data_IF_797575871138
#
_entry.id   IF_797575871138
#
_cell.length_a   1.000
_cell.length_b   1.000
_cell.length_c   1.000
_cell.angle_alpha   90.00
_cell.angle_beta   90.00
_cell.angle_gamma   90.00
#
_symmetry.space_group_name_H-M   'P 1'
#
loop_
_entity.id
_entity.type
_entity.pdbx_description
1 polymer ?
#
# COMPACT_ATOMS: atom_id res chain seq x y z
N UNK A 1 -41.92 -53.96 9.94
CA UNK A 1 -41.47 -53.46 11.30
C UNK A 1 -41.32 -52.17 10.62
N UNK A 2 -42.53 -51.22 9.73
CA UNK A 2 -43.30 -50.31 11.07
C UNK A 2 -42.43 -48.69 11.17
N UNK A 3 -42.56 -47.77 11.22
CA UNK A 3 -44.52 -46.81 10.68
C UNK A 3 -43.55 -45.80 10.74
N UNK A 4 -44.31 -44.51 9.19
CA UNK A 4 -44.19 -43.30 9.73
C UNK A 4 -45.29 -42.75 10.71
N UNK A 5 -44.40 -41.88 11.77
CA UNK A 5 -45.28 -40.84 12.40
C UNK A 5 -44.64 -39.75 12.90
N UNK A 6 -44.74 -38.31 12.48
CA UNK A 6 -45.97 -37.51 12.68
C UNK A 6 -45.66 -36.55 13.62
N UNK A 7 -45.94 -35.22 13.19
CA UNK A 7 -46.46 -34.10 14.13
C UNK A 7 -45.45 -32.95 14.59
N UNK A 8 -45.62 -31.81 14.34
CA UNK A 8 -46.20 -31.16 14.44
C UNK A 8 -45.46 -30.72 16.09
N UNK A 9 -45.26 -29.10 16.66
CA UNK A 9 -45.81 -28.13 16.34
C UNK A 9 -44.61 -26.92 17.43
N UNK A 10 -44.85 -25.66 17.41
CA UNK A 10 -44.85 -24.63 17.70
C UNK A 10 -43.73 -23.92 18.61
N UNK A 11 -42.76 -22.63 17.77
CA UNK A 11 -43.47 -20.86 18.48
C UNK A 11 -42.37 -20.88 19.38
N UNK A 12 -41.83 -19.54 19.16
CA UNK A 12 -41.20 -18.65 20.17
C UNK A 12 -39.77 -19.14 20.83
N UNK A 13 -38.97 -18.86 21.46
CA UNK A 13 -38.94 -17.26 22.26
C UNK A 13 -37.41 -16.77 21.95
N UNK A 14 -36.82 -15.25 22.09
CA UNK A 14 -36.57 -14.51 22.58
C UNK A 14 -34.59 -15.45 22.94
N UNK A 15 -33.71 -14.03 21.62
CA UNK A 15 -32.53 -13.19 22.78
C UNK A 15 -32.00 -13.67 23.89
N UNK A 16 -30.45 -13.79 23.40
CA UNK A 16 -30.33 -14.24 25.08
C UNK A 16 -28.31 -14.39 24.82
N UNK A 17 -27.98 -13.05 24.60
CA UNK A 17 -25.97 -13.19 24.69
C UNK A 17 -25.48 -13.82 25.99
N UNK A 18 -24.49 -14.98 25.77
CA UNK A 18 -23.64 -15.06 26.87
C UNK A 18 -21.85 -15.45 26.33
N UNK A 19 -20.85 -14.67 26.03
CA UNK A 19 -19.85 -15.09 26.28
C UNK A 19 -19.56 -16.20 26.89
N UNK A 20 -18.99 -16.98 26.42
CA UNK A 20 -17.39 -18.64 26.76
C UNK A 20 -16.53 -17.68 26.69
N UNK A 21 -15.47 -17.11 27.45
CA UNK A 21 -14.31 -16.90 27.12
C UNK A 21 -12.87 -18.31 27.59
N UNK A 22 -12.93 -19.06 25.93
CA UNK A 22 -11.80 -20.13 27.00
C UNK A 22 -10.36 -19.38 26.98
N UNK A 23 -10.09 -19.80 28.40
CA UNK A 23 -8.65 -18.76 28.81
C UNK A 23 -7.61 -20.22 28.45
N UNK A 24 -6.07 -20.00 28.05
CA UNK A 24 -5.15 -20.46 27.69
C UNK A 24 -4.19 -19.52 28.21
N UNK A 25 -3.39 -19.96 29.32
CA UNK A 25 -2.53 -19.20 30.37
C UNK A 25 -1.09 -19.59 28.99
N UNK A 26 -0.41 -18.56 28.59
CA UNK A 26 0.97 -18.43 28.73
C UNK A 26 2.03 -17.19 28.70
N UNK A 27 2.79 -16.91 29.87
CA UNK A 27 4.17 -16.26 29.45
C UNK A 27 3.52 -14.51 29.84
N UNK A 28 4.18 -14.37 31.23
CA UNK A 28 4.21 -13.10 31.50
C UNK A 28 4.99 -12.48 30.66
N UNK A 29 4.52 -11.52 29.64
CA UNK A 29 5.29 -10.01 29.07
C UNK A 29 4.08 -9.12 29.90
N UNK A 30 5.02 -7.73 30.69
CA UNK A 30 4.60 -6.51 30.71
C UNK A 30 4.08 -6.06 29.67
N UNK A 31 2.74 -5.95 29.57
CA UNK A 31 2.24 -5.61 28.62
C UNK A 31 1.62 -4.49 29.83
N UNK A 32 2.54 -3.33 28.88
CA UNK A 32 1.99 -1.61 29.65
C UNK A 32 0.24 -1.73 29.23
N UNK A 33 -0.70 -1.56 29.79
CA UNK A 33 -1.94 -1.52 29.13
C UNK A 33 -2.08 -0.08 29.05
N UNK A 34 -1.50 0.06 27.82
CA UNK A 34 -2.35 1.39 27.11
C UNK A 34 -3.23 1.28 26.34
N UNK A 35 -4.19 2.44 26.38
CA UNK A 35 -5.69 1.37 25.95
C UNK A 35 -5.57 2.24 24.77
N UNK A 36 -6.23 0.99 24.16
CA UNK A 36 -6.38 0.64 22.87
C UNK A 36 -7.26 1.75 22.11
N UNK A 37 -6.44 2.80 22.03
CA UNK A 37 -7.22 4.36 21.36
C UNK A 37 -8.24 3.67 19.95
N UNK A 38 -9.34 4.17 20.21
CA UNK A 38 -9.98 3.36 18.98
C UNK A 38 -9.70 4.59 18.29
N UNK A 39 -9.59 3.94 16.92
CA UNK A 39 -9.13 5.05 15.40
C UNK A 39 -10.31 5.34 14.97
N UNK A 40 -11.52 5.73 15.59
CA UNK A 40 -12.12 6.37 14.70
C UNK A 40 -12.47 7.94 14.98
N UNK A 41 -11.93 8.77 13.31
CA UNK A 41 -11.67 10.04 13.17
C UNK A 41 -10.61 10.18 13.37
N UNK A 42 -9.72 9.69 12.27
CA UNK A 42 -8.34 11.14 11.64
C UNK A 42 -9.39 11.78 11.70
N UNK A 43 -9.15 13.03 12.37
CA UNK A 43 -9.59 14.53 11.75
C UNK A 43 -8.59 14.83 10.69
N UNK A 44 -9.78 15.15 9.35
CA UNK A 44 -8.34 15.58 7.97
C UNK A 44 -7.95 16.96 8.18
N UNK A 45 -6.93 17.07 9.14
CA UNK A 45 -6.74 18.44 9.89
C UNK A 45 -5.07 19.27 8.32
N UNK A 46 -5.78 19.17 7.02
CA UNK A 46 -5.42 19.15 5.97
C UNK A 46 -3.60 19.26 5.85
N UNK A 47 -2.70 19.37 4.92
CA UNK A 47 -1.48 19.45 5.07
C UNK A 47 -0.71 20.47 6.12
N UNK A 48 -0.05 19.86 7.03
CA UNK A 48 0.73 20.81 8.11
C UNK A 48 2.50 20.54 7.85
N UNK A 49 2.90 21.87 7.51
CA UNK A 49 4.42 22.19 7.34
C UNK A 49 5.06 22.88 8.86
N UNK A 50 5.77 22.40 9.41
CA UNK A 50 7.10 22.31 10.53
C UNK A 50 7.95 23.62 9.89
N UNK A 51 7.73 24.14 10.43
CA UNK A 51 9.20 25.52 10.24
C UNK A 51 9.68 25.74 12.17
N UNK A 52 10.64 26.20 11.62
CA UNK A 52 12.26 26.00 12.63
C UNK A 52 12.57 27.25 12.33
N UNK A 53 12.19 28.34 13.19
CA UNK A 53 13.11 29.89 13.22
C UNK A 53 13.81 29.89 14.70
N UNK A 54 15.38 29.97 14.35
CA UNK A 54 16.28 30.28 15.20
C UNK A 54 16.58 32.04 15.07
N UNK A 55 16.16 32.13 16.37
CA UNK A 55 16.59 34.11 16.43
C UNK A 55 17.51 33.74 18.23
N UNK A 56 19.04 33.97 17.79
CA UNK A 56 18.97 33.77 18.83
C UNK A 56 19.94 32.97 19.44
N UNK A 57 19.38 33.21 20.50
CA UNK A 57 19.47 31.61 21.44
C UNK A 57 18.42 30.59 21.60
N UNK A 58 16.84 30.94 21.30
CA UNK A 58 15.27 30.83 21.42
C UNK A 58 14.91 30.22 20.10
N UNK A 59 14.45 28.71 20.06
CA UNK A 59 14.29 27.82 18.78
C UNK A 59 12.58 28.01 18.86
N UNK A 60 12.36 28.80 17.82
CA UNK A 60 10.63 28.73 18.12
C UNK A 60 10.27 27.74 16.75
N UNK A 61 9.24 26.77 17.30
CA UNK A 61 8.72 25.77 16.00
C UNK A 61 7.41 25.87 16.01
N UNK A 62 6.81 26.41 14.57
CA UNK A 62 5.49 26.74 14.23
C UNK A 62 5.07 25.38 13.31
N UNK A 63 3.56 25.44 13.17
CA UNK A 63 2.98 24.25 12.80
C UNK A 63 2.04 25.11 11.83
N UNK A 64 2.53 25.48 10.65
CA UNK A 64 1.69 26.29 9.34
C UNK A 64 0.71 25.28 8.84
N UNK A 65 -0.10 25.44 8.20
CA UNK A 65 -1.42 24.64 7.43
C UNK A 65 -1.08 25.12 6.33
N UNK A 66 -1.33 24.55 5.43
CA UNK A 66 -1.16 24.42 4.16
C UNK A 66 -2.28 24.72 3.32
N UNK A 67 -2.76 25.47 2.59
CA UNK A 67 -4.13 25.57 2.01
C UNK A 67 -4.52 24.90 0.43
N UNK A 68 -4.87 23.98 0.26
CA UNK A 68 -4.90 22.81 -0.90
C UNK A 68 -6.37 23.31 -1.88
N UNK A 69 -6.12 23.58 -2.71
CA UNK A 69 -7.49 24.23 -3.77
C UNK A 69 -8.44 22.63 -3.75
N UNK A 70 -9.59 22.78 -3.71
CA UNK A 70 -10.35 21.96 -4.10
C UNK A 70 -10.29 21.03 -5.16
N UNK A 71 -10.21 19.77 -4.79
CA UNK A 71 -10.68 19.00 -6.39
C UNK A 71 -11.28 18.88 -7.19
N UNK A 72 -11.40 18.28 -8.91
CA UNK A 72 -12.67 18.08 -9.33
C UNK A 72 -13.50 17.37 -8.72
N UNK A 73 -14.74 16.97 -9.26
CA UNK A 73 -16.04 16.24 -8.97
C UNK A 73 -15.45 15.22 -9.62
N UNK A 74 -15.49 13.89 -8.67
CA UNK A 74 -15.45 12.78 -9.11
C UNK A 74 -16.73 12.25 -10.36
N UNK A 75 -16.28 11.28 -11.07
CA UNK A 75 -17.64 10.70 -12.11
C UNK A 75 -18.12 9.50 -11.30
N UNK A 76 -17.79 8.83 -10.31
CA UNK A 76 -18.28 8.02 -9.46
C UNK A 76 -18.58 8.52 -7.89
N UNK A 77 -19.24 9.48 -7.66
CA UNK A 77 -19.63 9.83 -6.21
C UNK A 77 -19.73 8.54 -5.38
N UNK A 78 -20.47 7.34 -5.87
CA UNK A 78 -20.95 6.24 -4.80
C UNK A 78 -20.05 5.65 -4.24
N UNK A 79 -18.77 5.33 -4.61
CA UNK A 79 -17.55 5.04 -4.45
C UNK A 79 -16.89 5.25 -3.32
N UNK A 80 -16.47 3.80 -2.28
CA UNK A 80 -15.52 4.69 -0.98
C UNK A 80 -14.50 4.80 -1.08
N UNK A 81 -13.75 4.04 -2.30
CA UNK A 81 -12.52 4.10 -2.63
C UNK A 81 -11.83 5.13 -3.54
N UNK A 82 -10.76 5.99 -3.48
CA UNK A 82 -10.29 7.37 -4.49
C UNK A 82 -10.52 6.13 -5.77
N UNK A 83 -9.59 5.44 -5.95
CA UNK A 83 -9.80 4.55 -7.88
C UNK A 83 -11.05 4.43 -8.10
N UNK A 84 -11.95 3.40 -7.18
CA UNK A 84 -12.99 3.23 -7.73
C UNK A 84 -13.90 4.43 -7.94
N UNK A 85 -14.03 5.55 -7.20
CA UNK A 85 -14.87 6.78 -7.85
C UNK A 85 -14.03 7.41 -9.02
N UNK A 86 -12.63 7.50 -9.33
CA UNK A 86 -12.10 7.88 -10.74
C UNK A 86 -12.62 6.75 -11.68
N UNK A 87 -13.00 5.45 -11.64
CA UNK A 87 -12.95 3.88 -12.50
C UNK A 87 -11.81 3.62 -12.96
N UNK A 88 -10.58 4.11 -11.89
CA UNK A 88 -9.06 3.41 -12.66
C UNK A 88 -8.78 2.57 -12.58
N UNK A 89 -9.80 1.36 -11.69
CA UNK A 89 -9.89 -0.03 -11.40
C UNK A 89 -9.03 -0.83 -12.66
N UNK A 90 -7.43 -1.01 -12.38
CA UNK A 90 -7.28 -1.93 -13.28
C UNK A 90 -6.62 -1.20 -14.52
N UNK A 91 -6.53 -0.10 -14.96
CA UNK A 91 -6.59 0.89 -15.42
C UNK A 91 -5.18 1.35 -15.61
N UNK A 92 -4.53 1.63 -14.39
CA UNK A 92 -2.84 2.09 -14.08
C UNK A 92 -2.14 0.79 -14.07
N UNK A 93 -0.81 1.63 -14.46
CA UNK A 93 0.42 0.85 -14.43
C UNK A 93 1.64 1.99 -13.73
N UNK A 94 2.74 0.93 -13.49
CA UNK A 94 3.83 1.74 -12.94
C UNK A 94 4.41 3.07 -13.61
N UNK A 95 3.81 3.22 -14.63
CA UNK A 95 4.31 4.44 -15.72
C UNK A 95 3.87 5.46 -15.68
N UNK A 96 2.30 5.05 -14.61
CA UNK A 96 1.87 6.58 -14.66
C UNK A 96 1.69 7.32 -13.50
N UNK A 97 3.31 8.09 -13.59
CA UNK A 97 3.53 8.94 -12.60
C UNK A 97 2.65 10.05 -12.03
N UNK A 98 1.45 10.40 -12.81
CA UNK A 98 0.88 11.71 -12.30
C UNK A 98 -0.03 11.11 -11.09
N UNK A 99 -0.63 9.97 -11.24
CA UNK A 99 -1.39 9.08 -10.57
C UNK A 99 -0.67 8.65 -9.21
N UNK A 100 0.71 8.52 -9.16
CA UNK A 100 1.61 7.86 -8.31
C UNK A 100 2.22 8.58 -6.86
N UNK A 101 1.89 9.84 -7.83
CA UNK A 101 2.62 11.25 -7.28
C UNK A 101 2.04 11.47 -6.12
N UNK A 102 0.46 11.24 -6.23
CA UNK A 102 -0.39 11.92 -5.25
C UNK A 102 -0.86 10.83 -3.96
N UNK A 103 0.07 9.66 -3.85
CA UNK A 103 -0.01 8.76 -2.64
C UNK A 103 1.59 8.70 -2.28
N UNK A 104 2.15 9.50 -2.52
CA UNK A 104 3.96 9.42 -1.92
C UNK A 104 3.74 10.89 -1.30
N UNK A 105 5.10 10.66 -0.45
CA UNK A 105 5.81 12.07 0.20
C UNK A 105 6.61 12.50 -0.87
N UNK A 106 7.08 14.08 -0.69
CA UNK A 106 8.44 14.39 -0.82
C UNK A 106 9.52 13.65 -1.11
N UNK A 107 9.60 12.16 0.13
CA UNK A 107 10.71 12.01 0.21
C UNK A 107 10.29 10.03 -0.69
N UNK A 108 9.72 10.33 -1.51
CA UNK A 108 9.25 8.78 -1.93
C UNK A 108 8.93 7.78 -0.68
N UNK A 109 8.39 7.90 0.17
CA UNK A 109 7.69 7.35 0.89
C UNK A 109 6.29 7.27 0.84
N UNK A 110 5.34 5.79 0.60
CA UNK A 110 4.01 5.56 0.84
C UNK A 110 3.51 6.23 1.79
N UNK A 111 1.88 6.84 1.23
CA UNK A 111 1.30 7.37 2.18
C UNK A 111 0.65 5.73 3.01
N UNK A 112 0.17 6.45 4.30
CA UNK A 112 -0.13 5.32 4.86
C UNK A 112 -2.00 5.30 4.33
N UNK A 113 -2.52 3.98 4.33
CA UNK A 113 -3.91 3.53 3.91
C UNK A 113 -4.77 4.43 4.31
N UNK A 114 -5.10 4.84 6.13
CA UNK A 114 -5.86 5.24 6.23
C UNK A 114 -5.77 7.10 6.30
N UNK A 115 -4.85 7.41 5.61
CA UNK A 115 -4.86 9.22 5.55
C UNK A 115 -5.46 8.98 3.64
N UNK A 116 -4.92 7.86 2.84
CA UNK A 116 -5.36 7.92 1.60
C UNK A 116 -6.61 7.38 1.56
N UNK A 117 -7.30 7.03 2.01
CA UNK A 117 -8.79 6.06 1.76
C UNK A 117 -8.51 5.30 1.00
N UNK A 118 -7.87 4.35 0.29
CA UNK A 118 -7.87 3.45 -0.60
C UNK A 118 -8.23 1.88 -0.15
N UNK A 119 -8.80 0.94 -0.35
CA UNK A 119 -8.68 -0.17 -0.71
C UNK A 119 -7.51 -0.76 -0.34
N UNK A 120 -7.66 -2.13 0.62
CA UNK A 120 -6.06 -2.55 0.93
C UNK A 120 -5.41 -3.24 0.02
N UNK A 121 -6.55 -3.62 -1.21
CA UNK A 121 -5.57 -4.36 -2.72
C UNK A 121 -5.37 -3.65 -3.23
N UNK A 122 -5.96 -1.95 -3.61
CA UNK A 122 -5.21 -0.52 -4.58
C UNK A 122 -4.43 -0.09 -3.62
N UNK A 123 -4.09 0.02 -2.84
CA UNK A 123 -3.16 0.57 -1.65
C UNK A 123 -2.16 -0.88 -2.14
N UNK A 124 -1.63 -2.03 -2.02
CA UNK A 124 -0.89 -3.00 -2.34
C UNK A 124 -0.39 -2.92 -3.13
N UNK A 125 -1.59 -2.50 -4.76
CA UNK A 125 -0.97 -2.46 -5.95
C UNK A 125 -0.16 -1.36 -6.22
N UNK A 126 -0.76 0.08 -6.05
CA UNK A 126 -0.18 1.07 -5.65
C UNK A 126 1.49 1.35 -5.42
N UNK A 127 1.35 0.14 -4.13
CA UNK A 127 2.91 0.47 -3.32
C UNK A 127 3.85 0.02 -4.17
N UNK A 128 3.08 -1.31 -5.19
CA UNK A 128 4.48 -2.25 -5.93
C UNK A 128 4.64 -1.44 -7.25
N UNK A 129 3.48 -0.81 -7.47
CA UNK A 129 3.58 0.26 -8.80
C UNK A 129 4.55 1.73 -8.10
N UNK A 130 4.81 2.02 -7.63
CA UNK A 130 5.94 3.06 -6.56
C UNK A 130 7.12 2.62 -6.71
N UNK A 131 7.09 1.61 -5.88
CA UNK A 131 8.06 0.47 -6.37
C UNK A 131 9.32 0.25 -7.31
N UNK A 132 8.29 -0.04 -8.28
CA UNK A 132 8.47 -0.33 -9.43
C UNK A 132 9.23 0.82 -10.12
N UNK A 133 8.10 2.00 -9.97
CA UNK A 133 8.63 3.16 -10.73
C UNK A 133 9.75 3.99 -10.05
N UNK A 134 10.18 3.99 -8.43
CA UNK A 134 11.37 4.25 -8.11
C UNK A 134 12.54 4.05 -8.89
N UNK A 135 12.37 2.06 -8.84
CA UNK A 135 13.85 1.91 -9.44
C UNK A 135 13.91 1.94 -10.73
N UNK A 136 12.64 2.16 -11.41
CA UNK A 136 12.50 2.66 -12.84
C UNK A 136 13.13 3.99 -13.25
N UNK A 137 13.44 4.56 -12.34
CA UNK A 137 13.80 5.93 -12.30
C UNK A 137 12.88 6.96 -12.55
N UNK A 138 11.38 6.77 -12.70
CA UNK A 138 10.35 8.01 -12.95
C UNK A 138 10.24 8.71 -12.01
N UNK A 139 10.79 8.82 -10.97
CA UNK A 139 10.28 9.78 -9.98
C UNK A 139 11.72 10.32 -9.39
N UNK A 140 12.38 11.09 -10.20
CA UNK A 140 13.54 11.88 -9.92
C UNK A 140 13.61 12.63 -8.56
N UNK A 141 12.48 13.43 -8.48
CA UNK A 141 12.08 14.23 -7.54
C UNK A 141 12.02 14.26 -6.22
N UNK A 142 11.51 12.50 -6.21
CA UNK A 142 11.23 12.21 -4.56
C UNK A 142 12.28 10.98 -4.23
N UNK A 143 13.08 11.87 -3.52
CA UNK A 143 13.87 10.95 -3.05
C UNK A 143 14.40 11.66 -1.48
N UNK A 144 14.61 10.65 -0.97
CA UNK A 144 15.55 11.49 0.75
C UNK A 144 16.38 12.01 0.83
N UNK A 145 16.07 13.20 1.10
CA UNK A 145 17.01 14.35 1.41
C UNK A 145 18.44 13.53 1.90
N UNK A 146 19.11 13.94 1.58
CA UNK A 146 20.91 13.22 2.08
C UNK A 146 21.27 14.68 3.20
N UNK A 147 21.71 14.68 3.90
CA UNK A 147 22.85 15.50 4.91
C UNK A 147 23.61 16.03 3.93
N UNK A 148 23.94 17.77 4.05
CA UNK A 148 24.48 18.72 3.47
C UNK A 148 25.94 17.94 3.25
N UNK A 149 26.30 17.93 1.97
CA UNK A 149 28.27 17.48 1.87
C UNK A 149 27.53 15.94 1.84
N UNK A 150 26.67 15.24 1.55
CA UNK A 150 26.83 14.10 1.63
C UNK A 150 27.40 12.93 0.05
N UNK A 151 28.81 13.16 0.08
CA UNK A 151 29.14 12.29 -1.46
C UNK A 151 28.86 10.59 -1.46
N UNK A 152 28.49 9.94 -2.01
CA UNK A 152 28.21 8.74 -1.79
C UNK A 152 29.69 7.80 -2.42
N UNK A 153 30.61 7.01 -1.21
CA UNK A 153 31.66 6.58 -1.41
C UNK A 153 32.48 6.18 -2.75
N UNK A 154 31.45 4.91 -2.74
CA UNK A 154 31.41 4.37 -4.04
C UNK A 154 30.17 4.64 -5.24
N UNK A 155 30.36 5.15 -6.36
CA UNK A 155 28.72 5.35 -6.92
C UNK A 155 29.13 4.25 -8.11
N UNK A 156 27.93 3.68 -7.87
CA UNK A 156 27.62 2.19 -8.98
C UNK A 156 26.74 3.16 -9.95
N UNK A 157 27.46 2.70 -11.03
CA UNK A 157 26.65 2.78 -11.99
C UNK A 157 25.09 2.59 -12.14
N UNK A 158 24.50 3.33 -12.63
CA UNK A 158 23.26 3.44 -12.71
C UNK A 158 22.64 2.91 -14.05
N UNK A 159 22.35 1.35 -13.73
CA UNK A 159 21.35 0.87 -15.06
C UNK A 159 20.02 1.07 -15.16
N UNK A 160 19.46 1.39 -16.22
CA UNK A 160 18.48 1.59 -17.25
C UNK A 160 17.86 -0.13 -16.69
N UNK A 161 16.31 0.29 -15.63
CA UNK A 161 15.62 -0.86 -15.64
C UNK A 161 14.72 -0.74 -15.85
N UNK A 162 13.10 -1.52 -15.64
CA UNK A 162 11.89 -1.66 -15.78
C UNK A 162 11.54 -2.53 -15.42
N UNK A 163 10.05 -2.55 -15.27
CA UNK A 163 9.28 -3.79 -14.46
C UNK A 163 9.96 -5.00 -13.47
N UNK A 164 10.45 -4.01 -12.69
CA UNK A 164 11.67 -4.64 -11.52
C UNK A 164 10.68 -5.03 -10.16
N UNK A 165 10.50 -6.55 -10.02
CA UNK A 165 10.37 -7.00 -8.58
C UNK A 165 10.82 -6.90 -7.64
N UNK A 166 11.62 -7.21 -7.88
CA UNK A 166 12.85 -7.71 -6.28
C UNK A 166 13.68 -5.93 -6.50
N UNK A 167 14.00 -6.19 -5.11
CA UNK A 167 15.62 -5.28 -5.05
C UNK A 167 16.75 -5.43 -5.44
N UNK A 168 17.81 -4.75 -6.01
CA UNK A 168 18.66 -4.90 -6.93
C UNK A 168 19.63 -5.71 -5.50
N UNK A 169 19.75 -5.78 -4.47
CA UNK A 169 20.86 -5.97 -3.63
C UNK A 169 20.13 -7.19 -3.05
N UNK A 170 18.67 -7.94 -3.61
CA UNK A 170 18.14 -9.05 -2.97
C UNK A 170 18.58 -10.42 -3.70
N UNK A 171 18.48 -9.76 -5.28
CA UNK A 171 18.70 -11.34 -6.07
C UNK A 171 19.83 -11.62 -6.58
N UNK A 172 19.63 -12.95 -5.97
CA UNK A 172 21.28 -13.65 -6.59
C UNK A 172 21.41 -14.23 -7.83
N UNK A 173 22.18 -13.98 -8.62
CA UNK A 173 22.26 -14.63 -9.74
C UNK A 173 21.96 -16.22 -9.70
N UNK A 174 21.40 -16.74 -11.38
CA UNK A 174 20.94 -17.77 -11.58
C UNK A 174 22.01 -18.70 -12.15
N UNK A 175 23.15 -19.58 -11.57
CA UNK A 175 24.00 -19.98 -12.10
C UNK A 175 23.68 -21.41 -12.70
N UNK A 176 22.80 -21.79 -12.62
CA UNK A 176 22.34 -23.29 -13.07
C UNK A 176 20.50 -22.78 -13.51
N UNK A 177 20.35 -22.96 -14.49
CA UNK A 177 19.03 -22.52 -14.92
C UNK A 177 18.17 -23.84 -15.27
N UNK A 178 18.53 -24.90 -15.35
CA UNK A 178 18.03 -26.18 -15.38
C UNK A 178 17.85 -26.11 -17.06
N UNK A 179 16.86 -27.84 -16.62
CA UNK A 179 16.24 -28.09 -18.24
C UNK A 179 14.92 -27.17 -18.83
N UNK A 180 14.80 -27.88 -19.89
CA UNK A 180 13.38 -26.95 -20.72
C UNK A 180 12.02 -27.19 -19.65
N UNK A 181 12.10 -28.37 -18.99
CA UNK A 181 11.03 -28.50 -18.00
C UNK A 181 11.10 -28.29 -16.26
N UNK A 182 12.41 -27.85 -16.17
CA UNK A 182 12.32 -27.54 -14.90
C UNK A 182 13.42 -26.11 -14.99
N UNK A 183 13.48 -25.30 -15.56
CA UNK A 183 13.78 -24.07 -16.07
C UNK A 183 13.45 -23.04 -15.31
N UNK A 184 14.14 -22.57 -14.22
CA UNK A 184 14.28 -21.30 -13.90
C UNK A 184 14.06 -20.11 -14.40
N UNK A 185 12.87 -19.43 -14.34
CA UNK A 185 12.75 -18.47 -15.19
C UNK A 185 12.76 -17.06 -14.13
N UNK A 186 13.34 -15.80 -15.37
CA UNK A 186 13.31 -14.53 -14.24
C UNK A 186 11.88 -14.01 -14.25
N UNK A 187 11.92 -13.50 -12.95
CA UNK A 187 10.48 -12.70 -12.66
C UNK A 187 10.56 -11.63 -13.20
N UNK A 188 9.59 -11.13 -14.35
CA UNK A 188 8.88 -9.65 -14.75
C UNK A 188 7.86 -9.16 -14.14
N UNK A 189 7.78 -7.92 -13.88
CA UNK A 189 6.60 -7.23 -13.37
C UNK A 189 6.23 -7.84 -11.92
N UNK A 190 4.83 -7.46 -11.74
CA UNK A 190 4.45 -8.10 -10.73
C UNK A 190 3.11 -9.00 -10.34
N UNK A 191 2.80 -9.77 -10.20
CA UNK A 191 1.44 -10.78 -10.12
C UNK A 191 0.47 -9.92 -9.52
N UNK A 192 0.32 -8.52 -8.73
CA UNK A 192 -0.62 -8.18 -8.17
C UNK A 192 -1.49 -7.33 -9.26
N UNK A 193 -0.78 -7.26 -10.37
CA UNK A 193 -1.60 -6.23 -12.06
C UNK A 193 -1.68 -7.30 -12.54
N UNK A 194 -1.79 -8.37 -12.87
CA UNK A 194 -2.11 -9.48 -13.65
C UNK A 194 -3.45 -9.50 -14.04
N UNK A 195 -4.40 -8.82 -13.35
CA UNK A 195 -6.10 -8.25 -13.47
C UNK A 195 -6.17 -6.87 -14.61
N UNK A 196 -4.88 -6.54 -15.05
CA UNK A 196 -5.37 -5.16 -15.68
C UNK A 196 -5.91 -5.34 -16.75
N UNK A 197 -6.30 -4.03 -17.26
CA UNK A 197 -6.73 -4.61 -18.90
C UNK A 197 -6.13 -4.73 -19.65
N UNK A 198 -6.57 -5.64 -20.66
CA UNK A 198 -5.18 -5.86 -21.61
C UNK A 198 -6.20 -5.65 -22.96
N UNK A 199 -5.47 -4.79 -23.70
CA UNK A 199 -5.71 -4.20 -25.22
C UNK A 199 -5.49 -5.79 -26.60
N UNK A 200 -4.31 -6.15 -25.77
CA UNK A 200 -4.23 -7.39 -26.30
C UNK A 200 -4.41 -8.77 -26.72
N UNK A 201 -4.27 -9.83 -27.33
CA UNK A 201 -4.55 -11.11 -27.14
C UNK A 201 -3.92 -12.29 -26.30
N UNK A 202 -2.73 -11.83 -26.10
CA UNK A 202 -1.44 -12.48 -25.57
C UNK A 202 -1.68 -12.53 -24.16
N UNK A 203 -1.52 -13.33 -23.69
CA UNK A 203 -1.21 -13.22 -21.90
C UNK A 203 -0.02 -12.53 -21.51
N UNK A 204 -0.24 -11.95 -20.47
CA UNK A 204 1.08 -11.30 -19.57
C UNK A 204 1.82 -12.38 -19.01
N UNK A 205 2.66 -12.29 -19.46
CA UNK A 205 3.89 -12.97 -19.29
C UNK A 205 4.90 -12.56 -18.43
N UNK A 206 4.91 -13.20 -16.66
CA UNK A 206 5.04 -12.62 -15.44
C UNK A 206 6.59 -13.19 -15.27
N UNK A 207 6.89 -14.61 -16.29
CA UNK A 207 8.53 -15.32 -15.95
C UNK A 207 8.66 -15.60 -17.17
N UNK A 208 9.67 -14.89 -17.55
CA UNK A 208 10.54 -15.05 -19.03
C UNK A 208 11.59 -16.21 -18.62
#
# INVERSE_FOLDING_TARGET
MAVHAVWRSVLTSFSGLKLSSICINSSLLHKSNVPIISTLTVQSRGIRQVVETQENKTTTIEGKILDIPAGPQPPNPSAKCPIYRWNLQNKYDYTDVLLLSQFIRSDGGMLPRRITGLCFEEHHKIAICVQMAQRAGLLPDHKPKLPEGHVPKNPRPKLNRYLTRWSIDSVKPIYKAGLKWCKRRMPVGHPALKNNVRYSLKPLFLKH
#
